data_IF_858458958849
#
_entry.id   IF_858458958849
#
_cell.length_a   1.000
_cell.length_b   1.000
_cell.length_c   1.000
_cell.angle_alpha   90.00
_cell.angle_beta   90.00
_cell.angle_gamma   90.00
#
_symmetry.space_group_name_H-M   'P 1'
#
loop_
_entity.id
_entity.type
_entity.pdbx_description
1 polymer ?
#
# COMPACT_ATOMS: atom_id res chain seq x y z
N UNK A 1 -23.97 3.90 0.93
CA UNK A 1 -23.29 2.34 1.00
C UNK A 1 -23.41 1.75 2.65
N UNK A 2 -24.89 1.92 3.16
CA UNK A 2 -24.73 1.37 4.00
C UNK A 2 -25.31 -0.04 4.57
N UNK A 3 -25.68 -0.49 5.58
CA UNK A 3 -25.69 -1.96 5.70
C UNK A 3 -25.93 -1.89 7.31
N UNK A 4 -27.27 -2.42 7.30
CA UNK A 4 -28.17 -2.72 8.38
C UNK A 4 -27.50 -3.47 9.18
N UNK A 5 -26.34 -4.66 8.64
CA UNK A 5 -25.75 -5.75 9.11
C UNK A 5 -24.81 -5.36 10.30
N UNK A 6 -25.30 -6.00 11.53
CA UNK A 6 -24.56 -5.29 13.21
C UNK A 6 -23.04 -5.81 13.16
N UNK A 7 -22.93 -6.92 12.36
CA UNK A 7 -21.55 -7.60 12.60
C UNK A 7 -20.49 -6.56 11.57
N UNK A 8 -21.21 -6.68 10.22
CA UNK A 8 -20.37 -5.68 9.39
C UNK A 8 -19.91 -4.31 9.99
N UNK A 9 -20.94 -3.44 10.58
CA UNK A 9 -20.67 -2.30 11.31
C UNK A 9 -20.04 -2.13 12.51
N UNK A 10 -19.92 -3.22 13.40
CA UNK A 10 -18.52 -3.46 14.53
C UNK A 10 -17.59 -3.74 14.06
N UNK A 11 -16.69 -4.24 13.05
CA UNK A 11 -15.78 -4.79 12.43
C UNK A 11 -15.21 -3.72 11.56
N UNK A 12 -16.56 -3.06 10.79
CA UNK A 12 -15.69 -1.42 11.00
C UNK A 12 -15.37 0.00 11.79
N UNK A 13 -16.17 -0.48 12.70
CA UNK A 13 -15.63 0.43 14.10
C UNK A 13 -14.70 0.06 14.86
N UNK A 14 -14.67 -1.28 15.22
CA UNK A 14 -13.02 -1.66 15.07
C UNK A 14 -11.81 -1.15 14.23
N UNK A 15 -11.78 -1.19 12.53
CA UNK A 15 -11.09 -0.59 11.78
C UNK A 15 -10.65 0.76 12.21
N UNK A 16 -11.86 1.69 12.10
CA UNK A 16 -12.40 3.18 12.90
C UNK A 16 -11.01 2.98 13.61
N UNK A 17 -11.43 2.30 14.94
CA UNK A 17 -11.01 2.91 15.85
C UNK A 17 -9.13 2.48 16.25
N UNK A 18 -8.69 0.90 15.56
CA UNK A 18 -7.50 0.65 15.04
C UNK A 18 -6.45 1.93 14.00
N UNK A 19 -6.94 2.31 13.12
CA UNK A 19 -6.58 3.31 12.33
C UNK A 19 -6.19 4.59 12.89
N UNK A 20 -6.87 4.77 14.06
CA UNK A 20 -7.09 6.47 14.68
C UNK A 20 -5.97 6.41 15.87
N UNK A 21 -6.02 4.80 16.16
CA UNK A 21 -4.55 4.84 17.24
C UNK A 21 -3.38 4.38 16.14
N UNK A 22 -3.37 3.67 15.19
CA UNK A 22 -2.09 3.93 13.84
C UNK A 22 -1.64 4.89 13.36
N UNK A 23 -2.73 6.22 13.54
CA UNK A 23 -2.30 7.49 13.32
C UNK A 23 -1.77 8.18 14.25
N UNK A 24 -2.06 7.75 15.87
CA UNK A 24 -1.20 8.40 17.01
C UNK A 24 -0.21 7.67 17.05
N UNK A 25 0.60 6.71 16.54
CA UNK A 25 1.14 5.56 16.99
C UNK A 25 2.29 6.16 15.68
N UNK A 26 2.09 6.62 14.99
CA UNK A 26 2.95 7.25 13.94
C UNK A 26 3.56 8.61 13.73
N UNK A 27 2.39 9.29 14.56
CA UNK A 27 2.45 10.53 14.60
C UNK A 27 3.77 10.70 15.61
N UNK A 28 3.24 9.91 16.99
CA UNK A 28 4.60 9.75 18.14
C UNK A 28 5.97 9.13 17.37
N UNK A 29 6.19 8.16 16.67
CA UNK A 29 7.22 7.57 15.97
C UNK A 29 7.68 8.87 15.51
N UNK A 30 7.03 9.74 14.05
CA UNK A 30 7.60 10.18 13.69
C UNK A 30 8.19 11.81 14.93
N UNK A 31 7.73 12.05 15.37
CA UNK A 31 8.27 12.62 16.71
C UNK A 31 9.72 12.38 17.22
N UNK A 32 9.82 11.41 17.73
CA UNK A 32 10.86 10.73 18.12
C UNK A 32 12.03 10.32 16.97
N UNK A 33 11.40 10.67 15.85
CA UNK A 33 12.89 10.07 14.97
C UNK A 33 12.73 11.46 14.19
N UNK A 34 12.65 12.51 14.51
CA UNK A 34 12.68 13.97 13.67
C UNK A 34 14.05 14.54 13.91
N UNK A 35 14.95 14.36 12.38
CA UNK A 35 15.67 14.79 12.71
C UNK A 35 15.81 16.71 12.50
N UNK A 36 16.87 17.20 12.99
CA UNK A 36 16.93 18.86 12.46
C UNK A 36 17.67 18.81 11.20
N UNK A 37 17.99 19.95 10.86
CA UNK A 37 19.05 20.24 9.72
C UNK A 37 20.21 19.97 9.82
N UNK A 38 21.07 19.42 10.62
CA UNK A 38 21.91 18.95 10.75
C UNK A 38 21.90 16.70 10.55
N UNK A 39 20.53 16.58 10.79
CA UNK A 39 20.19 15.14 10.14
C UNK A 39 20.76 14.57 11.32
N UNK A 40 20.18 14.92 12.37
CA UNK A 40 20.91 14.79 14.15
C UNK A 40 18.85 14.89 14.15
N UNK A 41 18.91 12.94 15.13
CA UNK A 41 17.44 12.80 15.86
C UNK A 41 18.07 12.83 17.24
N UNK A 42 16.68 13.46 18.13
CA UNK A 42 16.61 13.33 19.70
C UNK A 42 17.62 12.13 20.12
N UNK A 43 17.73 11.17 19.81
CA UNK A 43 18.93 9.98 20.50
C UNK A 43 19.85 10.50 20.14
N UNK A 44 20.52 10.97 19.18
CA UNK A 44 21.81 11.45 18.38
C UNK A 44 22.26 12.81 19.22
N UNK A 45 21.75 13.63 19.44
CA UNK A 45 21.61 14.52 20.35
C UNK A 45 21.81 14.36 21.79
N UNK A 46 20.95 13.57 22.09
CA UNK A 46 21.58 13.08 23.23
C UNK A 46 22.92 12.15 24.11
N UNK A 47 23.15 11.43 22.80
CA UNK A 47 24.28 10.94 22.58
C UNK A 47 25.40 11.45 22.50
N UNK A 48 25.42 12.28 21.55
CA UNK A 48 26.73 13.80 21.12
C UNK A 48 26.76 14.42 22.49
N UNK A 49 25.64 14.93 23.39
CA UNK A 49 25.73 15.97 24.38
C UNK A 49 26.45 14.88 25.53
N UNK A 50 26.02 13.18 25.90
CA UNK A 50 26.78 12.69 26.66
C UNK A 50 28.37 12.31 26.20
N UNK A 51 28.73 11.92 25.06
CA UNK A 51 30.10 12.30 24.47
C UNK A 51 30.71 13.41 24.70
N UNK A 52 30.03 14.53 24.28
CA UNK A 52 30.69 16.01 25.01
C UNK A 52 30.87 16.13 26.24
N UNK A 53 30.02 16.06 27.11
CA UNK A 53 30.51 16.14 28.30
C UNK A 53 31.63 15.14 29.51
N UNK A 54 31.71 13.71 28.48
CA UNK A 54 32.78 12.95 29.03
C UNK A 54 34.61 13.83 28.19
N UNK A 55 34.18 14.05 27.22
CA UNK A 55 35.47 14.67 26.84
C UNK A 55 36.47 15.55 27.36
N UNK A 56 37.81 15.43 26.97
CA UNK A 56 38.72 16.48 28.01
C UNK A 56 38.27 17.85 27.55
N UNK A 57 37.78 18.21 26.58
CA UNK A 57 37.96 19.64 26.90
C UNK A 57 36.71 20.21 28.27
N UNK A 58 35.90 19.26 28.19
CA UNK A 58 35.16 19.95 29.74
C UNK A 58 36.06 19.96 30.97
N UNK A 59 36.53 18.42 31.21
CA UNK A 59 38.18 18.47 32.21
C UNK A 59 38.77 19.82 32.21
N UNK A 60 39.35 20.18 31.31
CA UNK A 60 40.58 21.04 30.80
C UNK A 60 39.80 22.67 30.81
N UNK A 61 38.23 23.37 31.11
CA UNK A 61 37.83 24.31 31.16
C UNK A 61 37.07 24.27 32.80
N UNK A 62 37.57 23.06 33.74
CA UNK A 62 37.42 23.05 35.42
C UNK A 62 36.09 22.18 35.53
N UNK A 63 35.11 22.42 34.74
CA UNK A 63 33.76 22.00 35.01
C UNK A 63 33.76 20.24 35.25
N UNK A 64 33.10 20.02 36.29
CA UNK A 64 32.77 19.31 37.13
C UNK A 64 31.13 18.71 36.73
N UNK A 65 31.15 17.38 35.86
CA UNK A 65 30.25 16.72 34.91
C UNK A 65 29.53 15.96 36.61
N UNK A 66 28.74 15.85 36.49
CA UNK A 66 28.08 14.92 37.68
C UNK A 66 27.80 13.61 37.05
N UNK A 67 28.01 12.24 37.84
CA UNK A 67 27.82 10.99 36.90
C UNK A 67 26.14 10.63 36.85
N UNK A 68 25.62 11.28 38.07
CA UNK A 68 24.29 11.21 37.78
C UNK A 68 23.52 12.00 35.96
N UNK A 69 24.62 13.12 35.75
CA UNK A 69 23.86 13.58 34.80
C UNK A 69 23.86 12.75 33.52
N UNK A 70 24.97 11.60 33.06
CA UNK A 70 25.61 11.25 32.36
C UNK A 70 24.56 9.67 32.58
N UNK A 71 24.07 9.41 33.66
CA UNK A 71 23.12 7.99 33.58
C UNK A 71 22.27 8.68 33.21
N UNK A 72 21.57 9.68 34.13
CA UNK A 72 19.89 10.18 33.21
C UNK A 72 20.07 10.57 31.53
N UNK A 73 20.73 10.74 30.78
CA UNK A 73 21.01 10.97 29.16
C UNK A 73 21.44 9.73 29.08
N UNK A 74 21.65 8.73 29.42
CA UNK A 74 21.59 7.44 29.00
C UNK A 74 20.19 6.78 28.86
N UNK A 75 19.92 6.99 29.65
CA UNK A 75 18.62 6.09 30.52
C UNK A 75 17.58 6.50 29.48
N UNK A 76 17.14 8.18 29.10
CA UNK A 76 16.83 8.89 28.29
C UNK A 76 16.62 7.89 27.11
N UNK A 77 17.95 7.88 26.59
CA UNK A 77 18.03 7.30 24.81
C UNK A 77 17.66 5.55 25.41
N UNK A 78 17.81 4.88 26.47
CA UNK A 78 17.02 3.78 26.57
C UNK A 78 15.69 3.49 26.76
N UNK A 79 15.35 5.07 26.96
CA UNK A 79 13.51 4.97 27.23
C UNK A 79 13.20 5.26 25.85
N UNK A 80 13.68 6.21 24.88
CA UNK A 80 13.51 6.48 23.27
C UNK A 80 13.42 5.07 22.45
N UNK A 81 14.52 3.86 22.87
CA UNK A 81 14.73 2.95 22.14
C UNK A 81 13.33 1.95 22.55
N UNK A 82 12.96 1.76 23.95
CA UNK A 82 12.41 1.19 24.15
C UNK A 82 10.43 1.55 23.61
N UNK A 83 10.52 2.41 24.02
CA UNK A 83 9.42 3.25 23.21
C UNK A 83 9.37 3.16 21.33
N UNK A 84 10.15 3.06 20.96
CA UNK A 84 10.26 3.27 19.63
C UNK A 84 10.01 1.86 19.31
N UNK A 85 10.37 0.58 20.11
CA UNK A 85 9.98 -0.63 19.76
C UNK A 85 8.86 -1.31 20.34
N UNK A 86 8.01 -0.64 21.29
CA UNK A 86 6.98 -0.92 21.67
C UNK A 86 5.88 -0.16 20.46
N UNK A 87 6.32 0.93 20.09
CA UNK A 87 5.68 1.82 18.81
C UNK A 87 5.12 0.62 17.45
N UNK A 88 6.97 0.42 17.04
CA UNK A 88 6.94 -0.32 15.64
C UNK A 88 6.16 -2.10 15.91
N UNK A 89 6.10 -2.70 16.69
CA UNK A 89 5.31 -3.89 17.39
C UNK A 89 3.92 -3.81 17.65
N UNK A 90 3.17 -2.41 17.77
CA UNK A 90 2.10 -2.02 18.08
C UNK A 90 1.55 -1.51 16.64
N UNK A 91 2.15 -1.13 15.90
CA UNK A 91 1.70 -0.55 14.65
C UNK A 91 1.85 -2.01 13.52
N UNK A 92 2.78 -2.88 13.74
CA UNK A 92 2.78 -4.01 12.80
C UNK A 92 1.75 -4.84 13.07
N UNK A 93 1.06 -4.83 14.47
CA UNK A 93 0.21 -5.56 14.83
C UNK A 93 -1.52 -5.13 14.64
N UNK A 94 -1.08 -3.84 14.41
CA UNK A 94 -2.83 -2.88 14.37
C UNK A 94 -2.63 -3.64 12.76
N UNK A 95 -1.62 -3.52 12.17
CA UNK A 95 -1.65 -3.59 10.31
C UNK A 95 -2.11 -4.51 9.82
N UNK A 96 -1.51 -5.43 10.61
CA UNK A 96 -2.20 -6.62 11.02
C UNK A 96 -3.80 -7.32 10.97
N UNK A 97 -4.02 -6.55 12.09
CA UNK A 97 -5.73 -6.57 12.14
C UNK A 97 -6.32 -6.08 11.40
N UNK A 98 -5.92 -5.05 10.74
CA UNK A 98 -6.64 -4.67 9.62
C UNK A 98 -6.68 -4.69 8.69
N UNK A 99 -5.56 -5.19 8.65
CA UNK A 99 -5.73 -6.09 6.89
C UNK A 99 -6.54 -7.25 6.96
N UNK A 100 -6.35 -8.63 8.25
CA UNK A 100 -7.43 -9.44 8.03
C UNK A 100 -8.74 -9.37 8.81
N UNK A 101 -9.07 -8.31 9.11
CA UNK A 101 -10.75 -8.02 9.74
C UNK A 101 -12.07 -8.45 9.16
N UNK A 102 -11.90 -8.50 8.16
CA UNK A 102 -13.03 -8.57 6.57
C UNK A 102 -12.26 -10.38 5.76
N UNK A 103 -11.24 -10.64 6.43
CA UNK A 103 -10.97 -12.22 5.39
C UNK A 103 -11.67 -13.38 6.00
N UNK A 104 -12.53 -13.18 6.29
CA UNK A 104 -13.72 -13.82 6.92
C UNK A 104 -14.88 -13.91 5.87
N UNK A 105 -14.79 -12.92 5.42
CA UNK A 105 -16.14 -12.36 4.67
C UNK A 105 -16.13 -13.54 3.44
N UNK A 106 -16.11 -14.44 2.91
CA UNK A 106 -15.96 -14.84 1.49
C UNK A 106 -16.98 -15.55 0.98
N UNK A 107 -18.37 -15.26 1.39
CA UNK A 107 -19.82 -15.68 1.19
C UNK A 107 -20.34 -15.58 -0.36
N UNK A 108 -19.55 -14.29 -1.17
CA UNK A 108 -19.79 -13.52 -2.30
C UNK A 108 -18.24 -13.31 -2.86
N UNK A 109 -17.93 -14.13 -3.69
CA UNK A 109 -16.87 -14.28 -4.54
C UNK A 109 -16.81 -13.07 -5.98
N UNK A 110 -16.43 -12.55 -6.18
CA UNK A 110 -16.65 -11.78 -7.76
C UNK A 110 -14.83 -11.56 -8.42
N UNK A 111 -14.96 -12.11 -9.71
CA UNK A 111 -13.44 -11.89 -10.66
C UNK A 111 -13.50 -11.40 -11.08
N UNK A 112 -12.10 -10.37 -11.28
CA UNK A 112 -11.85 -9.35 -12.81
C UNK A 112 -12.53 -9.75 -13.82
N UNK A 113 -13.01 -9.00 -14.59
CA UNK A 113 -13.56 -9.64 -16.15
C UNK A 113 -12.96 -8.64 -16.75
N UNK A 114 -13.19 -7.08 -16.85
CA UNK A 114 -12.47 -6.24 -17.94
C UNK A 114 -12.08 -4.73 -17.13
N UNK A 115 -10.96 -4.35 -17.48
CA UNK A 115 -10.57 -2.84 -16.58
C UNK A 115 -10.43 -2.14 -18.21
N UNK A 116 -11.11 -0.96 -17.88
CA UNK A 116 -10.95 0.37 -18.71
C UNK A 116 -10.13 1.02 -18.30
N UNK A 117 -9.06 1.57 -19.37
CA UNK A 117 -7.59 1.84 -19.29
C UNK A 117 -8.16 3.25 -19.70
N UNK A 118 -7.89 4.17 -19.31
CA UNK A 118 -7.88 6.13 -19.71
C UNK A 118 -6.24 6.77 -19.55
N UNK A 119 -5.57 7.42 -20.57
CA UNK A 119 -4.68 7.97 -20.40
C UNK A 119 -4.56 9.22 -21.66
N UNK A 120 -4.64 10.42 -20.16
CA UNK A 120 -5.12 11.97 -21.08
C UNK A 120 -5.55 12.78 -19.74
N UNK A 121 -5.95 13.59 -20.02
CA UNK A 121 -6.65 14.52 -19.04
C UNK A 121 -7.91 14.55 -19.18
N UNK A 122 -9.04 15.22 -18.46
CA UNK A 122 -10.12 14.94 -18.43
C UNK A 122 -11.11 15.61 -19.80
N UNK A 123 -10.43 16.20 -20.56
CA UNK A 123 -10.92 16.77 -21.67
C UNK A 123 -10.90 16.02 -22.97
N UNK A 124 -9.62 15.05 -23.06
CA UNK A 124 -9.09 14.32 -24.12
C UNK A 124 -8.23 13.25 -23.67
N UNK A 125 -8.40 12.45 -24.03
CA UNK A 125 -7.65 11.09 -24.07
C UNK A 125 -7.63 10.06 -24.71
N UNK A 126 -6.50 9.07 -24.78
CA UNK A 126 -6.50 7.68 -25.38
C UNK A 126 -7.39 6.38 -24.44
N UNK A 127 -8.30 5.42 -25.17
CA UNK A 127 -8.85 4.60 -24.05
C UNK A 127 -8.74 3.62 -24.59
N UNK A 128 -8.37 2.34 -24.39
CA UNK A 128 -8.31 0.78 -24.24
C UNK A 128 -9.16 0.04 -22.98
N UNK A 129 -9.37 -1.05 -23.37
CA UNK A 129 -9.61 -2.38 -22.57
C UNK A 129 -8.86 -3.21 -22.83
N UNK A 130 -8.54 -3.98 -21.11
CA UNK A 130 -8.37 -5.45 -20.70
C UNK A 130 -9.21 -6.02 -20.56
N UNK A 131 -9.42 -7.42 -21.01
CA UNK A 131 -10.15 -8.25 -20.98
C UNK A 131 -9.49 -9.37 -20.47
N UNK A 132 -10.20 -10.12 -19.44
CA UNK A 132 -9.40 -11.37 -19.31
C UNK A 132 -10.41 -12.57 -19.72
N UNK A 133 -9.68 -13.44 -20.30
CA UNK A 133 -9.93 -14.73 -20.56
C UNK A 133 -10.55 -15.41 -19.81
N UNK A 134 -11.42 -16.14 -18.95
CA UNK A 134 -12.31 -16.61 -17.86
C UNK A 134 -11.36 -17.87 -17.78
N UNK A 135 -11.39 -18.43 -19.03
CA UNK A 135 -10.91 -19.93 -19.16
C UNK A 135 -9.28 -20.38 -18.93
N UNK A 136 -8.42 -19.56 -20.05
CA UNK A 136 -7.15 -19.65 -19.74
C UNK A 136 -6.06 -18.06 -18.79
N UNK A 137 -7.06 -17.36 -18.06
CA UNK A 137 -6.97 -16.08 -17.01
C UNK A 137 -5.77 -15.27 -17.48
N UNK A 138 -5.45 -15.41 -19.28
CA UNK A 138 -4.73 -14.08 -19.65
C UNK A 138 -5.97 -12.95 -20.14
N UNK A 139 -4.74 -12.56 -20.28
CA UNK A 139 -5.33 -10.58 -20.81
C UNK A 139 -5.56 -10.79 -22.43
N UNK A 140 -6.13 -9.70 -22.94
CA UNK A 140 -5.97 -9.08 -23.96
C UNK A 140 -5.95 -7.85 -23.82
N UNK A 141 -5.57 -6.88 -24.67
CA UNK A 141 -5.68 -5.25 -24.65
C UNK A 141 -6.13 -5.29 -26.14
N UNK A 142 -7.42 -4.51 -25.82
CA UNK A 142 -8.26 -4.19 -27.05
C UNK A 142 -7.90 -2.88 -27.13
N UNK A 143 -7.17 -2.18 -28.50
CA UNK A 143 -6.96 -0.78 -28.20
C UNK A 143 -6.74 -0.08 -29.64
N UNK A 144 -8.14 -0.02 -30.14
CA UNK A 144 -8.67 0.10 -31.55
C UNK A 144 -8.63 -0.92 -32.54
N UNK A 145 -8.55 -0.90 -33.34
CA UNK A 145 -7.92 -1.52 -34.36
C UNK A 145 -6.93 -3.01 -33.99
N UNK A 146 -6.17 -2.67 -32.83
CA UNK A 146 -5.44 -3.75 -32.60
C UNK A 146 -5.03 -4.64 -31.16
N UNK A 147 -5.57 -5.58 -31.22
CA UNK A 147 -6.13 -7.13 -30.32
C UNK A 147 -4.48 -7.41 -30.10
N UNK A 148 -4.02 -7.54 -28.66
CA UNK A 148 -2.99 -8.14 -28.81
C UNK A 148 -2.87 -9.24 -27.23
N UNK A 149 -2.06 -9.76 -27.10
CA UNK A 149 -2.50 -10.86 -25.80
C UNK A 149 -0.91 -9.96 -25.37
N UNK A 150 -1.53 -9.67 -23.85
CA UNK A 150 -0.80 -8.94 -22.77
C UNK A 150 -0.16 -9.86 -21.78
N UNK A 151 0.94 -9.47 -21.14
CA UNK A 151 1.06 -10.46 -19.34
C UNK A 151 0.77 -9.52 -18.50
N UNK A 152 0.47 -10.02 -17.35
CA UNK A 152 -0.68 -9.70 -15.99
C UNK A 152 0.08 -8.38 -15.50
N UNK A 153 1.22 -8.43 -15.65
CA UNK A 153 2.70 -7.53 -15.23
C UNK A 153 2.47 -5.93 -16.04
N UNK A 154 1.75 -5.34 -17.35
CA UNK A 154 1.40 -4.55 -17.86
C UNK A 154 -0.23 -4.27 -17.34
N UNK A 155 -0.80 -5.05 -17.33
CA UNK A 155 -2.20 -4.69 -16.55
C UNK A 155 -2.12 -4.80 -15.42
N UNK A 156 -1.28 -4.96 -14.50
CA UNK A 156 -1.12 -4.27 -13.26
C UNK A 156 0.40 -3.52 -12.91
N UNK A 157 0.41 -2.85 -14.09
CA UNK A 157 1.88 -1.95 -13.43
C UNK A 157 1.24 -0.70 -12.90
N UNK A 158 1.28 -0.67 -11.36
CA UNK A 158 1.59 0.52 -10.90
C UNK A 158 2.37 1.49 -10.62
N UNK A 159 3.47 1.73 -11.07
CA UNK A 159 4.72 2.22 -11.53
C UNK A 159 4.28 3.76 -11.35
N UNK A 160 4.97 4.85 -10.90
CA UNK A 160 4.68 6.27 -11.00
C UNK A 160 5.17 6.75 -12.23
N UNK A 161 5.33 6.15 -13.15
CA UNK A 161 5.95 6.26 -13.98
C UNK A 161 4.31 5.67 -15.78
N UNK A 162 3.32 4.96 -14.99
CA UNK A 162 2.39 4.59 -15.81
C UNK A 162 1.36 5.61 -15.51
N UNK A 163 1.07 6.63 -16.50
CA UNK A 163 0.38 7.61 -16.54
C UNK A 163 -1.35 7.23 -17.06
N UNK A 164 -1.45 5.85 -17.42
CA UNK A 164 -2.29 5.49 -17.54
C UNK A 164 -2.95 4.95 -15.99
N UNK A 165 -4.46 5.40 -16.32
CA UNK A 165 -5.17 5.05 -14.78
C UNK A 165 -6.73 4.48 -15.25
N UNK A 166 -6.31 3.00 -14.22
CA UNK A 166 -8.08 2.81 -14.46
C UNK A 166 -8.85 3.31 -13.98
N UNK A 167 -10.13 3.73 -14.85
CA UNK A 167 -11.38 4.69 -14.60
C UNK A 167 -12.71 3.74 -14.82
N UNK A 168 -12.98 2.28 -15.06
CA UNK A 168 -14.00 1.90 -14.95
C UNK A 168 -13.53 0.23 -14.44
N UNK A 169 -13.78 -0.76 -13.99
CA UNK A 169 -13.73 -2.32 -13.83
C UNK A 169 -15.24 -2.94 -13.81
N UNK A 170 -15.35 -3.91 -14.58
CA UNK A 170 -16.21 -5.46 -14.72
C UNK A 170 -15.65 -5.75 -14.29
N UNK A 171 -16.94 -6.45 -13.42
CA UNK A 171 -16.45 -7.96 -12.32
C UNK A 171 -17.86 -8.99 -12.55
N UNK A 172 -17.54 -10.07 -12.48
CA UNK A 172 -18.70 -11.25 -12.93
C UNK A 172 -18.33 -11.75 -11.46
N UNK A 173 -19.95 -11.80 -11.53
CA UNK A 173 -19.73 -12.68 -10.19
C UNK A 173 -19.46 -14.65 -10.36
N UNK A 174 -18.61 -14.74 -9.37
CA UNK A 174 -18.15 -16.19 -9.25
C UNK A 174 -19.52 -17.11 -9.26
N UNK A 175 -19.54 -18.36 -10.07
CA UNK A 175 -20.25 -19.62 -10.71
C UNK A 175 -21.07 -18.74 -12.07
N UNK A 176 -21.08 -17.27 -12.64
CA UNK A 176 -21.69 -16.99 -14.11
C UNK A 176 -20.08 -16.68 -15.03
N UNK A 177 -19.08 -17.60 -14.41
CA UNK A 177 -17.93 -17.02 -15.66
C UNK A 177 -18.32 -18.31 -16.87
N UNK A 178 -19.26 -19.23 -17.02
CA UNK A 178 -19.35 -19.70 -18.19
C UNK A 178 -20.07 -19.14 -19.15
N UNK A 179 -20.89 -17.88 -18.50
CA UNK A 179 -22.07 -17.26 -18.66
C UNK A 179 -21.44 -16.10 -19.78
N UNK A 180 -20.07 -16.20 -20.14
CA UNK A 180 -19.59 -15.28 -21.00
C UNK A 180 -18.21 -15.67 -21.56
N UNK A 181 -18.63 -15.17 -22.76
CA UNK A 181 -17.96 -15.36 -23.80
C UNK A 181 -17.08 -14.17 -24.47
N UNK A 182 -16.44 -13.57 -23.91
CA UNK A 182 -15.55 -12.57 -24.54
C UNK A 182 -15.04 -12.30 -25.45
N UNK A 183 -15.03 -13.25 -26.20
CA UNK A 183 -14.49 -13.89 -27.63
C UNK A 183 -14.91 -14.75 -28.53
N UNK A 184 -15.76 -14.64 -28.86
CA UNK A 184 -16.67 -15.20 -29.99
C UNK A 184 -16.54 -14.73 -31.35
N UNK A 185 -15.48 -15.80 -32.03
CA UNK A 185 -14.94 -15.70 -33.27
C UNK A 185 -15.71 -16.88 -34.01
N UNK A 186 -16.47 -16.95 -34.90
CA UNK A 186 -16.78 -17.92 -35.77
C UNK A 186 -15.75 -17.92 -36.69
N UNK A 187 -14.65 -18.71 -36.45
CA UNK A 187 -13.56 -18.83 -38.00
C UNK A 187 -14.45 -19.26 -39.27
N UNK A 188 -14.77 -18.49 -40.05
CA UNK A 188 -15.51 -18.86 -41.09
C UNK A 188 -14.46 -19.79 -42.17
N UNK A 189 -14.13 -20.84 -42.53
CA UNK A 189 -12.65 -21.23 -42.99
C UNK A 189 -13.24 -21.34 -44.46
N UNK A 190 -13.96 -20.87 -45.09
CA UNK A 190 -14.77 -21.08 -46.68
C UNK A 190 -14.45 -19.48 -47.43
N UNK A 191 -13.66 -18.55 -47.23
CA UNK A 191 -14.03 -17.38 -47.78
C UNK A 191 -12.58 -17.18 -48.64
N UNK A 192 -11.74 -18.27 -48.76
CA UNK A 192 -10.60 -18.38 -49.46
C UNK A 192 -10.28 -19.17 -51.11
N UNK A 193 -10.95 -20.34 -50.71
CA UNK A 193 -11.39 -20.90 -51.93
C UNK A 193 -12.27 -21.01 -53.04
N UNK A 194 -12.89 -19.43 -52.88
CA UNK A 194 -13.86 -19.39 -54.05
C UNK A 194 -13.19 -17.83 -54.91
N UNK A 195 -12.13 -17.43 -55.00
CA UNK A 195 -11.36 -16.86 -55.69
C UNK A 195 -10.25 -17.15 -56.71
N UNK A 196 -10.61 -18.14 -57.59
CA UNK A 196 -9.67 -19.04 -58.25
C UNK A 196 -10.72 -18.83 -59.61
#
# INVERSE_FOLDING_TARGET
MDTDDQSIVNKRESVFHWRRELESLKKRKAVLTKVDDMGLGPKDVLESTRQFLQSNIINQVGVLVDENTLQILEHEQQKIDKELAEINSKVESLESLISKQFADLKSIGYSIFAIFIHRGEASYGHYWIYIKDPETGMFRKYNDEIVSEVPMEEVFDFSTSNRATPYYLAFVKDGFKDEIEPVKREIIENLVDSLD
#
